data_IF_960499812228
#
_entry.id   IF_960499812228
#
_cell.length_a   1.000
_cell.length_b   1.000
_cell.length_c   1.000
_cell.angle_alpha   90.00
_cell.angle_beta   90.00
_cell.angle_gamma   90.00
#
_symmetry.space_group_name_H-M   'P 1'
#
loop_
_entity.id
_entity.type
_entity.pdbx_description
1 polymer ?
#
# COMPACT_ATOMS: atom_id res chain seq x y z
N UNK A 1 5.43 5.72 -36.83
CA UNK A 1 6.35 5.39 -36.52
C UNK A 1 6.22 3.97 -36.22
N UNK A 2 6.80 2.81 -35.76
CA UNK A 2 6.27 1.71 -35.78
C UNK A 2 5.39 1.29 -34.67
N UNK A 3 4.79 0.42 -34.26
CA UNK A 3 3.91 -0.15 -33.12
C UNK A 3 4.73 -0.43 -32.30
N UNK A 4 5.62 0.12 -31.39
CA UNK A 4 6.82 -0.60 -30.71
C UNK A 4 6.02 -0.34 -28.86
N UNK A 5 6.19 -1.46 -27.89
CA UNK A 5 5.84 -0.76 -27.14
C UNK A 5 6.78 -1.17 -26.08
N UNK A 6 7.58 -0.41 -24.85
CA UNK A 6 8.22 -0.13 -24.24
C UNK A 6 8.24 -1.30 -22.90
N UNK A 7 8.81 -2.13 -22.07
CA UNK A 7 8.66 -2.17 -20.99
C UNK A 7 9.82 -1.85 -20.01
N UNK A 8 9.17 -1.56 -19.11
CA UNK A 8 10.39 -0.37 -18.79
C UNK A 8 10.51 -0.37 -17.03
N UNK A 9 11.67 -0.24 -16.28
CA UNK A 9 11.17 -0.61 -14.77
C UNK A 9 10.57 0.44 -14.29
N UNK A 10 9.90 -0.47 -13.58
CA UNK A 10 8.74 0.06 -12.73
C UNK A 10 8.82 1.03 -11.77
N UNK A 11 7.96 2.65 -11.41
CA UNK A 11 8.57 3.16 -10.30
C UNK A 11 7.35 2.55 -9.54
N UNK A 12 7.50 2.33 -8.06
CA UNK A 12 6.59 2.33 -7.13
C UNK A 12 7.20 3.18 -5.94
N UNK A 13 6.03 3.72 -5.46
CA UNK A 13 6.11 4.92 -4.35
C UNK A 13 7.08 6.07 -4.67
N UNK A 14 7.25 6.99 -4.21
CA UNK A 14 7.47 8.09 -4.46
C UNK A 14 9.06 8.29 -4.21
N UNK A 15 9.86 7.23 -3.04
CA UNK A 15 11.24 7.14 -3.22
C UNK A 15 11.98 5.96 -4.18
N UNK A 16 10.98 5.09 -5.20
CA UNK A 16 11.69 4.32 -5.59
C UNK A 16 12.74 5.13 -6.67
N UNK A 17 13.89 4.78 -6.79
CA UNK A 17 15.16 5.34 -7.44
C UNK A 17 15.52 4.58 -8.62
N UNK A 18 15.55 3.16 -7.97
CA UNK A 18 15.93 1.99 -8.76
C UNK A 18 15.21 0.54 -8.51
N UNK A 19 15.40 0.01 -9.30
CA UNK A 19 14.88 -1.76 -8.90
C UNK A 19 16.06 -2.56 -9.21
N UNK A 20 16.04 -3.82 -8.63
CA UNK A 20 16.79 -4.90 -9.36
C UNK A 20 15.72 -5.88 -9.82
N UNK A 21 16.25 -6.20 -11.46
CA UNK A 21 15.91 -7.50 -11.60
C UNK A 21 15.65 -8.68 -11.16
N UNK A 22 14.95 -9.27 -10.50
CA UNK A 22 15.14 -10.83 -10.22
C UNK A 22 15.17 -11.78 -11.09
N UNK A 23 13.79 -12.06 -11.64
CA UNK A 23 13.23 -13.09 -12.10
C UNK A 23 13.10 -12.37 -13.37
N UNK A 24 12.83 -12.99 -15.00
CA UNK A 24 11.75 -13.13 -15.89
C UNK A 24 10.72 -14.00 -15.61
N UNK A 25 9.31 -14.22 -16.19
CA UNK A 25 8.61 -15.19 -16.32
C UNK A 25 8.29 -15.46 -17.52
N UNK A 26 8.78 -14.35 -18.78
CA UNK A 26 8.30 -14.80 -19.52
C UNK A 26 9.68 -14.21 -20.66
N UNK A 27 9.55 -15.66 -21.81
CA UNK A 27 11.00 -15.38 -23.19
C UNK A 27 10.17 -14.73 -24.15
N UNK A 28 11.47 -14.18 -24.72
CA UNK A 28 11.70 -13.78 -26.40
C UNK A 28 10.56 -14.67 -26.71
N UNK A 29 9.79 -14.12 -27.50
CA UNK A 29 8.43 -14.86 -28.55
C UNK A 29 7.32 -15.15 -28.07
N UNK A 30 7.18 -14.84 -26.85
CA UNK A 30 5.82 -14.97 -26.05
C UNK A 30 5.14 -13.80 -26.41
N UNK A 31 3.67 -14.32 -26.71
CA UNK A 31 2.26 -13.69 -26.42
C UNK A 31 1.97 -12.96 -24.95
N UNK A 32 1.86 -11.87 -25.05
CA UNK A 32 1.72 -10.86 -23.34
C UNK A 32 0.28 -10.78 -23.59
N UNK A 33 -0.64 -11.04 -22.63
CA UNK A 33 -1.83 -10.03 -21.95
C UNK A 33 -1.84 -8.94 -21.06
N UNK A 34 -2.85 -8.09 -21.31
CA UNK A 34 -2.73 -7.36 -20.08
C UNK A 34 -3.18 -8.41 -18.61
N UNK A 35 -2.36 -7.46 -17.88
CA UNK A 35 -2.54 -8.85 -16.63
C UNK A 35 -1.09 -10.29 -16.08
N UNK A 36 -0.64 -10.08 -17.71
CA UNK A 36 -0.03 -11.62 -17.43
C UNK A 36 1.58 -10.67 -16.33
N UNK A 37 1.97 -12.10 -15.76
CA UNK A 37 3.10 -11.94 -15.08
C UNK A 37 4.66 -11.88 -16.02
N UNK A 38 5.11 -10.91 -15.88
CA UNK A 38 6.01 -11.09 -16.63
C UNK A 38 7.69 -11.10 -16.31
N UNK A 39 7.78 -10.42 -14.86
CA UNK A 39 9.06 -9.95 -14.19
C UNK A 39 8.88 -9.61 -13.05
N UNK A 40 9.98 -10.30 -11.92
CA UNK A 40 10.05 -9.91 -10.51
C UNK A 40 11.14 -9.05 -10.65
N UNK A 41 11.06 -7.69 -9.36
CA UNK A 41 11.47 -6.89 -9.55
C UNK A 41 11.89 -6.70 -7.66
N UNK A 42 12.91 -6.69 -7.08
CA UNK A 42 13.06 -6.29 -6.07
C UNK A 42 13.84 -4.91 -6.05
N UNK A 43 13.24 -3.70 -4.86
CA UNK A 43 14.06 -2.79 -4.04
C UNK A 43 14.50 -2.82 -2.57
N UNK A 44 14.78 -1.95 -2.22
CA UNK A 44 15.45 -1.67 -0.86
C UNK A 44 14.54 -2.09 -0.04
N UNK A 45 13.12 -2.52 -0.08
CA UNK A 45 12.09 -2.36 0.64
C UNK A 45 11.16 -3.59 0.54
N UNK A 46 11.24 -4.18 -0.90
CA UNK A 46 10.14 -5.60 -1.03
C UNK A 46 10.52 -5.78 -2.30
N UNK A 47 10.37 -7.29 -2.43
CA UNK A 47 10.36 -7.96 -3.89
C UNK A 47 8.24 -8.30 -4.58
N UNK A 48 8.40 -7.50 -5.77
CA UNK A 48 6.54 -8.26 -6.07
C UNK A 48 7.07 -7.97 -7.61
N UNK A 49 6.16 -8.89 -7.86
CA UNK A 49 5.41 -9.19 -9.70
C UNK A 49 5.44 -8.24 -10.48
N UNK A 50 5.73 -7.60 -11.87
CA UNK A 50 5.50 -6.91 -12.51
C UNK A 50 4.31 -7.38 -13.21
N UNK A 51 3.29 -7.26 -13.95
CA UNK A 51 2.18 -7.20 -14.31
C UNK A 51 2.22 -6.84 -15.56
N UNK A 52 2.17 -6.89 -16.93
CA UNK A 52 1.96 -6.59 -17.95
C UNK A 52 0.64 -5.36 -18.19
N UNK A 53 0.73 -4.29 -18.25
CA UNK A 53 0.03 -3.39 -18.48
C UNK A 53 -0.24 -3.82 -20.01
N UNK A 54 0.60 -3.79 -20.91
CA UNK A 54 -0.11 -3.82 -22.24
C UNK A 54 0.27 -5.56 -22.99
N UNK A 55 -0.88 -5.75 -23.64
CA UNK A 55 -0.62 -6.76 -24.55
C UNK A 55 0.34 -6.75 -25.85
N UNK A 56 0.91 -8.07 -26.31
CA UNK A 56 1.33 -8.08 -27.34
C UNK A 56 2.98 -8.92 -27.28
N UNK A 57 3.09 -9.45 -28.36
CA UNK A 57 4.84 -10.29 -28.70
C UNK A 57 5.56 -9.69 -28.22
N UNK A 58 6.17 -10.16 -27.08
CA UNK A 58 8.01 -10.00 -26.65
C UNK A 58 8.58 -10.23 -27.35
N UNK A 59 9.49 -9.00 -28.28
CA UNK A 59 10.50 -9.31 -28.99
C UNK A 59 11.96 -9.16 -28.65
N UNK A 60 12.41 -8.42 -27.41
CA UNK A 60 13.27 -8.29 -27.29
C UNK A 60 13.51 -8.25 -25.37
N UNK A 61 13.90 -8.98 -24.75
CA UNK A 61 14.60 -8.80 -23.38
C UNK A 61 15.99 -7.98 -23.67
N UNK A 62 16.02 -6.51 -22.49
CA UNK A 62 17.27 -5.63 -22.55
C UNK A 62 17.98 -5.62 -21.30
N UNK A 63 16.84 -6.19 -19.99
CA UNK A 63 17.30 -6.45 -19.09
C UNK A 63 17.83 -7.59 -18.54
N UNK A 64 18.64 -7.57 -17.57
CA UNK A 64 19.45 -9.00 -17.17
C UNK A 64 19.45 -9.34 -16.21
N UNK A 65 18.87 -10.56 -15.52
CA UNK A 65 18.78 -10.37 -14.01
C UNK A 65 19.59 -10.54 -13.29
N UNK A 66 19.16 -10.36 -12.15
CA UNK A 66 20.25 -10.43 -11.43
C UNK A 66 20.91 -8.89 -10.65
N UNK A 67 20.63 -7.89 -12.22
CA UNK A 67 21.12 -6.32 -12.28
C UNK A 67 20.15 -5.61 -11.81
N UNK A 68 20.66 -4.71 -11.16
CA UNK A 68 20.04 -3.12 -10.59
C UNK A 68 19.77 -2.50 -11.83
N UNK A 69 18.81 -1.84 -12.19
CA UNK A 69 18.32 -0.64 -13.01
C UNK A 69 17.53 0.41 -12.88
N UNK A 70 17.75 1.36 -12.79
CA UNK A 70 16.60 2.92 -12.61
C UNK A 70 15.68 2.95 -12.65
N UNK A 71 14.62 3.35 -12.44
CA UNK A 71 13.35 3.48 -12.57
C UNK A 71 13.15 4.32 -13.74
N UNK A 72 12.55 3.62 -14.72
CA UNK A 72 12.38 3.69 -16.12
C UNK A 72 13.09 3.56 -17.11
N UNK A 73 14.05 2.76 -16.58
CA UNK A 73 14.75 2.07 -17.83
C UNK A 73 14.39 0.41 -18.71
N UNK A 74 14.78 0.88 -19.90
CA UNK A 74 13.69 -0.26 -21.32
C UNK A 74 14.41 -1.38 -19.94
N UNK A 75 13.69 -2.48 -20.28
CA UNK A 75 13.84 -3.92 -20.08
C UNK A 75 13.60 -4.75 -21.07
N UNK A 76 12.42 -4.30 -22.06
CA UNK A 76 12.46 -5.08 -22.69
C UNK A 76 11.04 -4.28 -23.76
N UNK A 77 11.14 -5.21 -25.36
CA UNK A 77 10.39 -4.40 -26.01
C UNK A 77 9.47 -5.32 -26.44
N UNK A 78 7.68 -5.20 -26.80
CA UNK A 78 6.65 -5.64 -27.45
C UNK A 78 6.69 -4.91 -28.75
N UNK A 79 6.62 -5.42 -29.85
CA UNK A 79 6.09 -5.21 -30.99
C UNK A 79 5.24 -6.30 -31.95
N UNK A 80 5.14 -5.83 -32.88
CA UNK A 80 4.45 -6.76 -34.01
C UNK A 80 5.78 -7.58 -34.66
N UNK A 81 4.86 -8.56 -35.05
CA UNK A 81 6.24 -9.33 -35.95
C UNK A 81 6.76 -8.99 -37.23
N UNK A 82 5.92 -7.64 -37.63
CA UNK A 82 5.61 -7.24 -38.75
C UNK A 82 6.97 -5.97 -38.87
N UNK A 83 7.19 -5.48 -37.59
CA UNK A 83 8.70 -4.62 -37.41
C UNK A 83 9.72 -5.69 -37.23
N UNK A 84 10.67 -5.11 -38.35
CA UNK A 84 12.09 -5.66 -38.43
C UNK A 84 13.05 -5.87 -36.99
N UNK A 85 13.83 -6.72 -36.79
CA UNK A 85 14.50 -6.88 -36.06
C UNK A 85 15.31 -5.38 -36.06
N UNK A 86 15.90 -5.24 -37.06
CA UNK A 86 16.72 -3.70 -37.16
C UNK A 86 15.76 -2.60 -36.30
N UNK A 87 15.06 -2.17 -36.42
CA UNK A 87 14.15 -1.10 -35.99
C UNK A 87 14.23 -1.20 -34.50
N UNK A 88 13.92 -2.75 -33.86
CA UNK A 88 13.95 -3.04 -32.73
C UNK A 88 15.01 -2.34 -31.96
N UNK A 89 16.19 -3.10 -32.93
CA UNK A 89 17.32 -2.59 -32.17
C UNK A 89 18.16 -1.45 -32.54
N UNK A 90 17.79 -0.05 -33.03
CA UNK A 90 17.74 0.63 -33.43
C UNK A 90 16.78 1.41 -32.34
N UNK A 91 15.85 1.51 -31.75
CA UNK A 91 15.00 1.37 -30.78
C UNK A 91 15.84 1.31 -29.60
N UNK A 92 16.14 0.20 -29.27
CA UNK A 92 16.73 0.12 -28.14
C UNK A 92 18.23 0.68 -27.94
N UNK A 93 18.56 0.80 -28.98
CA UNK A 93 20.29 1.54 -28.90
C UNK A 93 19.56 3.41 -28.62
N UNK A 94 18.80 3.80 -29.33
CA UNK A 94 18.43 5.02 -29.01
C UNK A 94 17.57 5.35 -28.00
N UNK A 95 16.94 3.94 -27.01
CA UNK A 95 15.85 4.55 -26.03
C UNK A 95 16.96 5.19 -24.56
N UNK A 96 16.62 6.89 -24.33
CA UNK A 96 17.20 7.15 -23.14
C UNK A 96 15.83 7.14 -22.15
N UNK A 97 16.17 6.37 -20.78
CA UNK A 97 15.89 6.74 -19.85
C UNK A 97 15.35 8.50 -19.59
N UNK A 98 13.71 8.55 -19.47
CA UNK A 98 13.79 9.92 -19.10
C UNK A 98 14.96 10.08 -17.50
N UNK A 99 15.29 11.49 -17.61
CA UNK A 99 15.94 11.48 -16.41
C UNK A 99 15.14 11.88 -14.97
N UNK A 100 15.75 11.73 -14.29
CA UNK A 100 14.67 11.51 -12.87
C UNK A 100 14.75 13.04 -12.07
N UNK A 101 15.07 14.00 -13.44
CA UNK A 101 14.79 15.56 -13.35
C UNK A 101 13.63 16.12 -14.36
N UNK A 102 13.37 15.55 -15.15
CA UNK A 102 12.38 15.60 -16.18
C UNK A 102 11.08 16.18 -15.98
N UNK A 103 10.33 15.12 -15.13
CA UNK A 103 9.15 15.23 -14.47
C UNK A 103 8.69 15.41 -13.26
N UNK A 104 10.05 14.91 -11.98
CA UNK A 104 9.52 15.15 -10.92
C UNK A 104 9.75 17.10 -10.38
N UNK A 105 10.28 18.05 -11.50
CA UNK A 105 9.98 19.52 -11.04
C UNK A 105 8.57 19.71 -10.65
N UNK A 106 7.88 19.33 -11.42
CA UNK A 106 6.40 19.80 -11.48
C UNK A 106 5.55 18.67 -10.27
N UNK A 107 6.29 17.23 -9.96
CA UNK A 107 5.54 16.64 -8.75
C UNK A 107 5.72 16.81 -7.59
N UNK A 108 6.27 17.97 -7.47
CA UNK A 108 6.65 18.47 -5.95
C UNK A 108 7.64 17.51 -5.04
N UNK A 109 7.69 18.27 -3.61
CA UNK A 109 8.16 17.02 -3.17
C UNK A 109 7.59 15.71 -2.57
N UNK A 110 8.16 14.61 -2.93
CA UNK A 110 7.94 13.41 -2.57
C UNK A 110 7.07 12.88 -0.73
N UNK A 111 7.31 13.76 -0.34
CA UNK A 111 6.77 13.73 1.23
C UNK A 111 6.40 15.20 1.55
N UNK A 112 5.44 15.38 2.17
CA UNK A 112 4.82 16.72 3.30
C UNK A 112 4.32 16.46 4.41
N UNK A 113 4.08 17.63 4.74
CA UNK A 113 4.02 17.74 6.56
C UNK A 113 3.05 18.78 7.14
N UNK A 114 2.03 17.86 7.39
CA UNK A 114 0.72 19.32 8.00
C UNK A 114 1.56 19.18 9.50
N UNK A 115 1.19 20.03 9.95
CA UNK A 115 1.35 20.71 11.47
C UNK A 115 -0.77 20.72 12.18
N UNK A 116 -0.87 19.51 12.60
CA UNK A 116 -2.18 19.42 12.97
C UNK A 116 -2.17 19.69 14.60
N UNK A 117 -3.44 19.45 14.98
CA UNK A 117 -3.77 20.02 16.54
C UNK A 117 -2.62 18.76 17.63
N UNK A 118 -2.61 17.72 17.14
CA UNK A 118 -1.55 16.60 17.43
C UNK A 118 -0.27 16.54 17.13
N UNK A 119 -0.34 17.42 16.19
CA UNK A 119 1.66 17.31 16.52
C UNK A 119 1.58 17.44 14.79
N UNK A 120 3.00 16.89 14.23
CA UNK A 120 3.60 17.22 12.85
C UNK A 120 3.08 15.93 12.07
N UNK A 121 2.61 15.83 10.85
CA UNK A 121 2.07 14.76 10.33
C UNK A 121 3.17 14.81 9.24
N UNK A 122 3.47 13.71 8.40
CA UNK A 122 3.67 13.61 7.26
C UNK A 122 3.12 12.32 6.75
N UNK A 123 2.78 13.48 5.45
CA UNK A 123 2.05 12.65 4.30
C UNK A 123 2.35 11.90 2.73
N UNK A 124 1.58 11.61 1.88
CA UNK A 124 2.57 11.49 0.72
C UNK A 124 0.93 12.08 -0.48
N UNK A 125 1.23 13.26 -1.40
CA UNK A 125 0.20 13.32 -2.10
C UNK A 125 0.00 13.00 -3.88
N UNK A 126 -0.77 12.97 -4.58
CA UNK A 126 -0.87 12.60 -5.93
C UNK A 126 -2.16 13.40 -5.95
N UNK A 127 -2.12 14.38 -6.97
CA UNK A 127 -2.69 15.35 -7.39
C UNK A 127 -4.21 15.00 -8.29
N UNK A 128 -5.06 15.47 -8.32
CA UNK A 128 -5.95 14.57 -9.07
C UNK A 128 -7.17 15.68 -9.16
N UNK A 129 -8.18 15.11 -9.42
CA UNK A 129 -9.77 15.94 -9.60
C UNK A 129 -10.41 15.04 -8.70
N UNK A 130 -12.13 15.64 -8.12
CA UNK A 130 -12.74 14.74 -7.63
C UNK A 130 -12.60 15.08 -5.93
N UNK A 131 -13.20 13.95 -5.93
CA UNK A 131 -13.55 13.77 -4.12
C UNK A 131 -12.04 12.99 -4.01
N UNK A 132 -11.39 13.76 -2.81
CA UNK A 132 -9.82 12.75 -2.04
C UNK A 132 -10.07 11.39 -2.10
N UNK A 133 -9.01 10.36 -1.85
CA UNK A 133 -8.86 9.02 -1.52
C UNK A 133 -7.78 9.57 0.18
N UNK A 134 -8.08 9.01 0.78
CA UNK A 134 -6.77 9.23 1.89
C UNK A 134 -6.87 7.87 2.26
N UNK A 135 -5.79 6.78 2.12
CA UNK A 135 -5.54 5.85 2.73
C UNK A 135 -4.52 5.80 3.93
N UNK A 136 -5.04 5.23 4.69
CA UNK A 136 -4.58 5.05 6.39
C UNK A 136 -3.85 3.37 6.60
N UNK A 137 -2.91 3.24 6.83
CA UNK A 137 -1.77 2.09 7.62
C UNK A 137 -2.41 1.77 8.21
N UNK A 138 -1.59 0.25 8.85
CA UNK A 138 -2.39 -0.59 9.74
C UNK A 138 -1.45 -0.31 11.11
N UNK A 139 -1.51 -1.09 12.38
CA UNK A 139 -0.77 -0.94 13.55
C UNK A 139 1.10 -1.38 13.50
N UNK A 140 2.00 -0.39 13.15
CA UNK A 140 3.33 -0.46 12.81
C UNK A 140 3.65 -0.30 11.76
N UNK A 141 2.75 -0.09 11.13
CA UNK A 141 3.04 0.28 9.93
C UNK A 141 3.24 2.07 9.53
N UNK A 142 3.67 2.52 8.15
CA UNK A 142 3.63 3.78 7.38
C UNK A 142 3.31 4.18 6.61
N UNK A 143 3.21 5.24 5.59
CA UNK A 143 2.62 5.41 4.11
C UNK A 143 2.97 4.86 3.53
N UNK A 144 4.61 4.30 3.41
CA UNK A 144 4.94 3.04 2.83
C UNK A 144 4.54 2.36 2.21
N UNK A 145 3.11 1.48 3.27
CA UNK A 145 2.47 0.56 3.23
C UNK A 145 1.80 0.81 1.43
N UNK A 146 1.41 2.09 1.30
CA UNK A 146 0.62 1.81 -0.10
C UNK A 146 1.44 2.45 -1.42
N UNK A 147 3.19 1.82 -1.35
CA UNK A 147 3.71 1.88 -2.42
C UNK A 147 3.66 1.77 -3.76
N UNK A 148 2.51 0.49 -3.66
CA UNK A 148 2.26 -0.27 -4.80
C UNK A 148 0.69 -0.08 -5.58
N UNK A 149 0.27 1.07 -4.43
CA UNK A 149 -1.40 1.42 -4.61
C UNK A 149 -1.29 3.07 -5.29
N UNK A 150 -0.43 4.36 -4.07
CA UNK A 150 -0.60 5.21 -4.66
C UNK A 150 -0.87 6.10 -5.90
N UNK A 151 -0.13 5.38 -6.61
CA UNK A 151 0.11 5.67 -8.50
C UNK A 151 -1.18 5.56 -8.88
N UNK A 152 -1.11 3.70 -8.73
CA UNK A 152 -2.38 3.30 -9.79
C UNK A 152 -3.76 3.95 -9.44
N UNK A 153 -3.77 4.37 -7.57
CA UNK A 153 -5.27 5.01 -7.07
C UNK A 153 -5.22 6.23 -7.83
N UNK A 154 -4.13 7.25 -8.12
CA UNK A 154 -4.03 8.23 -8.38
C UNK A 154 -4.66 8.18 -9.70
N UNK A 155 -4.74 7.57 -11.04
CA UNK A 155 -5.62 7.71 -11.85
C UNK A 155 -7.26 8.04 -11.58
N UNK A 156 -7.86 7.76 -10.67
CA UNK A 156 -9.33 8.23 -10.41
C UNK A 156 -9.58 8.95 -9.64
N UNK A 157 -8.58 9.75 -8.80
CA UNK A 157 -8.89 10.70 -7.51
C UNK A 157 -7.73 11.44 -7.15
N UNK A 158 -7.45 12.40 -6.58
CA UNK A 158 -6.50 12.97 -5.76
C UNK A 158 -5.75 12.25 -4.61
N UNK A 159 -4.84 11.58 -4.76
CA UNK A 159 -4.56 10.52 -3.47
C UNK A 159 -3.77 11.14 -2.17
N UNK A 160 -3.86 10.74 -1.20
CA UNK A 160 -3.17 10.83 0.15
C UNK A 160 -2.95 9.36 0.44
N UNK A 161 -1.97 9.76 1.22
CA UNK A 161 -1.56 8.63 2.09
C UNK A 161 -0.38 9.04 3.31
N UNK A 162 -1.18 9.06 5.01
CA UNK A 162 -0.63 9.65 6.05
C UNK A 162 0.04 8.60 6.90
N UNK A 163 1.12 9.01 7.22
CA UNK A 163 2.03 8.56 8.75
C UNK A 163 1.09 8.86 9.90
N UNK A 164 0.45 7.70 10.50
CA UNK A 164 -0.44 8.37 11.89
C UNK A 164 0.63 8.68 13.18
N UNK A 165 -0.16 9.42 14.03
CA UNK A 165 0.94 9.67 15.17
C UNK A 165 1.61 8.06 15.52
N UNK A 166 2.68 8.47 16.22
CA UNK A 166 3.17 7.39 16.75
C UNK A 166 4.25 6.50 15.77
N UNK A 167 4.19 6.70 14.57
CA UNK A 167 4.47 6.06 12.77
C UNK A 167 5.08 6.50 11.90
N UNK A 168 5.96 5.85 11.27
CA UNK A 168 5.93 6.72 10.56
C UNK A 168 7.48 7.59 10.63
N UNK A 169 7.29 8.64 10.17
CA UNK A 169 7.88 10.48 10.56
C UNK A 169 7.17 11.13 11.00
N UNK A 170 5.60 10.85 11.54
CA UNK A 170 5.08 11.74 12.10
C UNK A 170 5.62 11.79 13.86
N UNK A 171 4.75 12.38 14.65
CA UNK A 171 4.65 12.89 15.78
C UNK A 171 5.12 11.87 16.64
N UNK A 172 5.78 11.72 17.82
CA UNK A 172 5.71 10.36 18.98
C UNK A 172 4.89 10.83 19.88
N UNK A 173 5.02 12.02 20.41
CA UNK A 173 4.72 12.41 21.70
C UNK A 173 3.45 12.56 21.91
N UNK A 174 2.37 12.52 20.49
CA UNK A 174 0.87 12.69 20.99
C UNK A 174 0.05 11.73 21.70
N UNK A 175 -0.58 12.03 23.01
CA UNK A 175 -1.15 11.71 23.70
C UNK A 175 -2.77 11.71 24.27
N UNK A 176 -3.63 10.79 24.46
CA UNK A 176 -3.48 9.35 24.80
C UNK A 176 -3.21 8.51 23.52
N UNK A 177 -2.66 7.36 23.50
CA UNK A 177 -2.75 6.73 22.42
C UNK A 177 -3.58 5.90 22.24
N UNK A 178 -4.17 5.47 21.15
CA UNK A 178 -5.93 5.12 21.31
C UNK A 178 -6.72 5.43 19.87
N UNK A 179 -7.90 4.68 19.74
CA UNK A 179 -8.73 4.88 18.62
C UNK A 179 -8.98 6.28 18.14
N UNK A 180 -9.43 7.21 19.47
CA UNK A 180 -9.61 9.04 19.24
C UNK A 180 -8.73 9.52 18.48
N UNK A 181 -7.87 9.48 19.17
CA UNK A 181 -6.51 10.29 18.65
C UNK A 181 -6.23 10.04 16.88
N UNK A 182 -6.68 8.49 16.59
CA UNK A 182 -6.22 8.33 14.89
C UNK A 182 -7.08 8.74 14.35
N UNK A 183 -8.59 8.71 14.58
CA UNK A 183 -10.01 9.24 13.92
C UNK A 183 -9.66 10.81 13.81
N UNK A 184 -9.12 11.39 14.91
CA UNK A 184 -9.18 12.91 14.93
C UNK A 184 -7.87 13.53 14.06
N UNK A 185 -6.98 12.69 13.92
CA UNK A 185 -5.76 13.13 13.13
C UNK A 185 -6.38 13.14 11.59
N UNK A 186 -7.30 11.70 11.11
CA UNK A 186 -7.66 11.75 10.17
C UNK A 186 -8.69 12.75 9.65
N UNK A 187 -9.71 13.39 10.84
CA UNK A 187 -10.37 14.30 10.46
C UNK A 187 -9.75 15.43 10.38
N UNK A 188 -8.88 15.85 10.93
CA UNK A 188 -7.42 16.97 11.21
C UNK A 188 -6.96 17.53 10.00
N UNK A 189 -7.10 16.40 9.27
CA UNK A 189 -5.79 16.11 8.35
C UNK A 189 -6.52 16.31 6.94
N UNK A 190 -7.74 15.58 6.41
CA UNK A 190 -9.13 16.11 5.84
C UNK A 190 -9.18 18.03 6.19
N UNK A 191 -9.44 18.91 7.69
CA UNK A 191 -9.63 19.85 7.05
C UNK A 191 -8.52 20.83 6.54
N UNK A 192 -7.04 19.75 6.72
CA UNK A 192 -5.66 20.49 6.39
C UNK A 192 -5.93 20.71 5.06
N UNK A 193 -6.25 19.83 4.50
CA UNK A 193 -6.12 19.71 2.87
C UNK A 193 -7.49 20.15 1.90
N UNK A 194 -8.31 20.83 3.02
CA UNK A 194 -9.37 21.59 2.57
C UNK A 194 -10.64 20.82 1.92
N UNK A 195 -10.65 19.67 2.36
CA UNK A 195 -12.08 18.58 1.90
C UNK A 195 -12.92 18.52 2.74
N UNK A 196 -14.08 18.72 2.63
CA UNK A 196 -15.43 18.56 3.30
C UNK A 196 -15.52 17.21 3.66
N UNK A 197 -15.65 16.28 2.40
CA UNK A 197 -15.28 14.53 2.79
C UNK A 197 -14.36 14.06 1.51
N UNK A 198 -14.11 12.43 1.97
CA UNK A 198 -13.27 11.81 1.19
C UNK A 198 -14.00 10.57 1.25
N UNK A 199 -13.01 9.97 0.10
CA UNK A 199 -13.12 8.16 0.18
C UNK A 199 -12.12 7.81 1.22
N UNK A 200 -12.03 6.69 2.18
CA UNK A 200 -11.30 6.60 3.10
C UNK A 200 -11.02 5.06 2.88
N UNK A 201 -9.91 4.42 2.61
CA UNK A 201 -9.37 3.55 2.30
C UNK A 201 -8.39 3.02 3.73
N UNK A 202 -8.46 2.08 4.11
CA UNK A 202 -7.85 1.57 5.85
C UNK A 202 -7.36 0.19 5.52
N UNK A 203 -6.14 -0.30 6.32
CA UNK A 203 -5.65 -1.58 6.59
C UNK A 203 -5.62 -1.59 7.89
N UNK A 204 -6.10 -2.89 8.02
CA UNK A 204 -6.16 -3.14 9.48
C UNK A 204 -6.63 -2.46 10.82
N UNK A 205 -5.63 -2.16 11.18
CA UNK A 205 -5.75 -0.89 12.08
C UNK A 205 -6.12 0.45 11.28
N UNK A 206 -5.52 0.95 10.21
CA UNK A 206 -6.28 2.26 9.51
C UNK A 206 -7.88 1.53 8.79
N UNK A 207 -8.33 0.67 8.71
CA UNK A 207 -9.69 0.30 8.57
C UNK A 207 -10.34 0.07 9.52
N UNK A 208 -10.24 0.08 10.80
CA UNK A 208 -11.22 0.85 12.01
C UNK A 208 -11.16 1.65 12.08
N UNK A 209 -9.74 2.52 11.93
CA UNK A 209 -9.92 4.05 12.24
C UNK A 209 -11.33 4.92 10.53
N UNK A 210 -10.89 4.42 9.66
CA UNK A 210 -11.58 4.64 8.92
C UNK A 210 -13.34 4.74 9.11
N UNK A 211 -13.68 3.23 9.07
CA UNK A 211 -14.52 2.85 9.31
C UNK A 211 -15.67 3.52 10.71
N UNK A 212 -14.65 3.23 11.82
CA UNK A 212 -15.28 4.77 12.98
C UNK A 212 -15.11 5.88 12.58
N UNK A 213 -14.41 6.66 11.53
CA UNK A 213 -14.90 8.13 11.32
C UNK A 213 -15.69 8.04 10.62
N UNK A 214 -16.14 6.97 9.74
CA UNK A 214 -17.34 7.22 8.58
C UNK A 214 -18.62 6.44 9.89
N UNK A 215 -18.63 6.13 10.59
CA UNK A 215 -19.76 6.14 11.81
C UNK A 215 -20.06 6.89 12.30
N UNK A 216 -19.33 7.59 12.76
CA UNK A 216 -19.43 8.95 13.61
C UNK A 216 -19.80 10.04 13.08
N UNK A 217 -19.45 10.21 11.72
CA UNK A 217 -19.13 11.41 10.96
C UNK A 217 -19.55 11.17 10.00
N UNK A 218 -20.67 10.56 9.14
CA UNK A 218 -21.21 10.34 7.78
C UNK A 218 -20.82 11.07 6.89
N UNK A 219 -21.09 12.71 7.12
CA UNK A 219 -20.92 13.12 6.29
C UNK A 219 -19.21 13.83 5.72
N UNK A 220 -18.31 13.50 6.46
CA UNK A 220 -16.64 13.72 6.26
C UNK A 220 -16.67 12.28 5.24
N UNK A 221 -17.62 10.86 4.99
CA UNK A 221 -17.04 9.91 4.30
C UNK A 221 -17.84 10.17 2.96
N UNK A 222 -17.02 9.91 1.77
CA UNK A 222 -18.12 9.31 0.82
C UNK A 222 -18.20 8.15 0.90
N UNK A 223 -17.18 7.48 0.47
CA UNK A 223 -17.14 5.90 0.79
C UNK A 223 -16.06 5.20 1.80
N UNK A 224 -15.80 4.14 2.54
CA UNK A 224 -15.54 3.54 3.34
C UNK A 224 -15.01 1.83 2.61
N UNK A 225 -13.52 1.79 2.40
CA UNK A 225 -12.41 0.64 2.13
C UNK A 225 -12.01 0.06 3.71
N UNK A 226 -12.56 -1.22 3.66
CA UNK A 226 -12.02 -1.96 4.69
C UNK A 226 -10.80 -3.01 4.19
N UNK A 227 -9.58 -2.87 4.78
CA UNK A 227 -8.58 -3.93 3.84
C UNK A 227 -8.46 -4.89 5.09
N UNK A 228 -8.43 -5.84 5.07
CA UNK A 228 -7.77 -6.62 6.30
C UNK A 228 -8.40 -5.99 7.50
N UNK A 229 -9.23 -5.82 7.73
CA UNK A 229 -9.99 -4.65 8.69
C UNK A 229 -10.48 -5.10 10.61
N UNK A 230 -9.29 -3.93 11.18
CA UNK A 230 -9.62 -4.47 12.55
C UNK A 230 -11.20 -3.66 12.84
N UNK A 231 -11.77 -4.30 13.86
CA UNK A 231 -12.89 -3.90 14.19
C UNK A 231 -14.06 -4.59 13.72
N UNK A 232 -14.23 -5.25 12.70
CA UNK A 232 -15.48 -6.42 12.23
C UNK A 232 -15.47 -7.33 12.89
N UNK A 233 -14.54 -8.32 14.29
CA UNK A 233 -14.89 -9.26 14.70
C UNK A 233 -14.00 -9.02 15.83
N UNK A 234 -14.04 -10.32 17.20
CA UNK A 234 -12.70 -10.62 18.12
C UNK A 234 -11.67 -10.79 17.80
N UNK A 235 -11.78 -11.87 17.02
CA UNK A 235 -10.22 -12.07 16.62
C UNK A 235 -9.51 -11.45 16.82
N UNK A 236 -8.08 -11.76 16.77
CA UNK A 236 -6.47 -11.70 16.24
C UNK A 236 -5.72 -12.06 16.78
N UNK A 237 -4.16 -12.40 16.06
CA UNK A 237 -3.18 -12.92 16.31
C UNK A 237 -2.72 -12.26 17.41
N UNK A 238 -2.88 -12.60 18.77
CA UNK A 238 -2.45 -12.02 20.08
C UNK A 238 -0.72 -12.20 19.80
N UNK A 239 -0.13 -13.00 19.22
CA UNK A 239 1.44 -13.25 19.31
C UNK A 239 2.19 -12.62 18.55
N UNK A 240 1.42 -12.13 16.98
CA UNK A 240 1.98 -11.03 16.14
C UNK A 240 1.91 -9.89 17.00
N UNK A 241 1.02 -9.25 17.63
CA UNK A 241 0.74 -8.08 18.40
C UNK A 241 1.53 -7.75 19.25
N UNK A 242 2.02 -8.57 20.10
CA UNK A 242 2.88 -8.99 21.41
C UNK A 242 4.17 -9.19 20.65
N UNK A 243 4.61 -10.35 20.19
CA UNK A 243 6.19 -10.00 18.87
C UNK A 243 6.46 -9.08 18.88
N UNK A 244 5.37 -8.00 17.62
CA UNK A 244 5.79 -6.99 17.26
C UNK A 244 6.05 -5.79 18.02
N UNK A 245 5.38 -5.88 19.56
CA UNK A 245 5.79 -4.61 20.39
C UNK A 245 6.63 -4.88 21.45
N UNK A 246 6.87 -6.79 22.15
CA UNK A 246 8.35 -6.66 22.16
C UNK A 246 9.79 -7.06 21.43
N UNK A 247 9.66 -7.07 20.03
CA UNK A 247 10.66 -7.51 19.95
C UNK A 247 11.50 -6.45 19.29
N UNK A 248 13.27 -6.65 20.04
CA UNK A 248 14.19 -5.67 19.87
C UNK A 248 15.08 -6.05 18.72
N UNK A 249 15.08 -7.16 18.35
CA UNK A 249 16.21 -7.67 17.54
C UNK A 249 15.85 -8.62 16.38
N UNK A 250 16.88 -8.33 15.11
CA UNK A 250 16.13 -9.18 13.89
C UNK A 250 15.61 -11.09 14.31
N UNK A 251 16.44 -11.59 15.12
CA UNK A 251 16.28 -12.75 15.61
C UNK A 251 14.80 -12.87 15.83
N UNK A 252 13.96 -11.81 16.43
CA UNK A 252 12.85 -11.93 17.44
C UNK A 252 11.70 -10.97 16.57
N UNK A 253 11.98 -10.49 15.32
CA UNK A 253 10.94 -9.19 14.39
C UNK A 253 10.41 -10.33 13.26
N UNK A 254 12.21 -10.68 12.26
CA UNK A 254 11.50 -11.45 11.13
C UNK A 254 10.06 -12.32 11.47
N UNK A 255 10.52 -13.83 12.22
CA UNK A 255 9.56 -14.38 12.46
C UNK A 255 7.84 -13.94 13.22
N UNK A 256 7.46 -12.71 13.46
CA UNK A 256 6.89 -12.09 13.40
C UNK A 256 6.02 -11.29 12.34
N UNK A 257 6.57 -10.89 11.66
CA UNK A 257 6.86 -10.13 10.19
C UNK A 257 6.09 -10.88 9.13
N UNK A 258 7.04 -12.47 9.29
CA UNK A 258 6.10 -13.26 8.48
C UNK A 258 5.07 -14.05 8.14
N UNK A 259 4.20 -13.43 9.58
CA UNK A 259 2.67 -13.57 9.74
C UNK A 259 1.65 -12.78 8.81
N UNK A 260 2.79 -11.99 8.23
CA UNK A 260 1.70 -10.66 7.33
C UNK A 260 1.42 -10.96 6.03
N UNK A 261 2.31 -12.16 5.64
CA UNK A 261 2.58 -12.38 3.95
C UNK A 261 1.84 -13.87 4.08
N UNK A 262 1.33 -14.22 2.98
CA UNK A 262 1.09 -15.47 2.33
C UNK A 262 2.57 -16.12 1.82
N UNK A 263 2.99 -15.62 1.08
CA UNK A 263 4.53 -15.42 0.88
C UNK A 263 5.45 -15.07 2.02
N UNK A 264 5.96 -15.46 2.79
CA UNK A 264 7.26 -15.29 3.67
C UNK A 264 8.36 -14.63 3.40
N UNK A 265 8.69 -15.10 2.12
CA UNK A 265 9.94 -14.88 1.31
C UNK A 265 9.78 -13.86 0.91
N UNK A 266 8.96 -12.90 1.06
CA UNK A 266 8.83 -11.09 0.61
C UNK A 266 9.23 -10.57 2.20
N UNK A 267 9.10 -11.10 3.34
CA UNK A 267 10.11 -10.33 4.34
C UNK A 267 11.39 -10.03 4.40
N UNK A 268 12.15 -9.24 3.61
CA UNK A 268 13.51 -9.07 3.40
C UNK A 268 14.02 -8.33 5.02
N UNK A 269 15.55 -8.27 4.26
CA UNK A 269 16.57 -7.72 5.50
C UNK A 269 16.08 -6.53 5.35
N UNK A 270 16.19 -5.64 4.39
CA UNK A 270 15.73 -4.27 4.63
C UNK A 270 14.70 -4.04 5.37
N UNK A 271 13.54 -4.56 5.20
CA UNK A 271 11.73 -4.21 6.15
C UNK A 271 12.27 -4.45 7.50
N UNK A 272 13.12 -5.60 7.74
CA UNK A 272 12.75 -5.79 9.39
C UNK A 272 14.47 -5.16 9.50
N UNK A 273 14.85 -4.49 9.17
CA UNK A 273 16.28 -3.16 9.44
C UNK A 273 15.58 -1.71 9.67
N UNK A 274 14.62 -1.51 9.06
CA UNK A 274 13.93 -0.35 8.89
C UNK A 274 13.22 -0.13 9.69
N UNK A 275 12.28 -1.10 10.17
CA UNK A 275 11.83 -1.47 11.42
C UNK A 275 11.86 -1.59 12.62
N UNK A 276 13.37 -2.01 12.86
CA UNK A 276 13.81 -2.04 14.03
C UNK A 276 14.34 -0.20 14.31
N UNK A 277 15.41 0.38 13.19
CA UNK A 277 15.47 1.76 13.41
C UNK A 277 14.05 2.37 13.75
N UNK A 278 12.95 2.39 13.19
CA UNK A 278 11.62 3.07 13.64
C UNK A 278 11.42 2.65 15.19
N UNK A 279 11.61 1.20 15.13
CA UNK A 279 11.06 1.02 16.45
C UNK A 279 12.08 1.48 18.19
N UNK A 280 13.29 2.01 17.46
CA UNK A 280 14.11 2.56 18.53
C UNK A 280 13.98 4.41 18.57
N UNK A 281 13.59 5.10 17.63
CA UNK A 281 12.93 6.45 18.04
C UNK A 281 12.36 6.50 19.25
N UNK A 282 12.77 7.52 20.02
CA UNK A 282 12.04 7.92 21.18
C UNK A 282 11.17 8.45 21.07
N UNK A 283 10.06 7.49 21.85
CA UNK A 283 8.87 7.81 22.17
C UNK A 283 8.12 6.66 21.71
N UNK A 284 8.92 6.09 20.39
CA UNK A 284 7.59 5.12 19.60
C UNK A 284 7.16 3.78 20.32
N UNK A 285 8.22 3.34 21.22
CA UNK A 285 8.15 1.58 22.03
C UNK A 285 6.83 2.30 22.76
N UNK A 286 6.77 3.40 23.85
CA UNK A 286 5.88 3.26 25.15
C UNK A 286 4.83 3.71 23.79
N UNK A 287 4.80 4.38 22.62
CA UNK A 287 3.40 5.06 21.94
C UNK A 287 2.76 3.40 21.81
N UNK A 288 3.93 2.60 20.92
CA UNK A 288 3.02 1.57 20.84
C UNK A 288 2.27 0.69 21.53
N UNK A 289 3.54 0.15 22.46
CA UNK A 289 2.48 -0.45 23.46
C UNK A 289 1.59 0.16 24.56
N UNK A 290 1.68 1.66 24.67
CA UNK A 290 -0.19 2.33 24.65
C UNK A 290 -1.19 1.71 24.09
N UNK A 291 -1.01 2.25 22.75
CA UNK A 291 -1.66 1.54 21.46
C UNK A 291 -2.51 0.45 21.10
N UNK A 292 -1.23 -0.57 21.61
CA UNK A 292 -1.54 -1.62 21.64
C UNK A 292 -2.59 -2.60 22.83
N UNK A 293 -2.04 -1.52 24.12
CA UNK A 293 -3.06 -2.07 25.03
C UNK A 293 -4.61 -1.25 25.05
N UNK A 294 -4.56 -0.38 24.32
CA UNK A 294 -5.82 0.08 24.51
C UNK A 294 -6.61 -0.50 23.06
N UNK A 295 -6.37 -0.88 22.07
CA UNK A 295 -6.91 -1.62 21.15
C UNK A 295 -7.24 -3.13 20.73
N UNK A 296 -6.06 -3.96 21.66
CA UNK A 296 -6.46 -5.43 21.64
C UNK A 296 -6.00 -5.62 23.01
N UNK A 297 -7.00 -5.56 23.97
CA UNK A 297 -7.32 -6.42 25.55
C UNK A 297 -7.58 -7.90 25.43
N UNK A 298 -6.75 -8.74 26.44
CA UNK A 298 -6.90 -10.29 26.72
C UNK A 298 -6.62 -10.76 25.35
N UNK A 299 -6.26 -10.70 24.22
CA UNK A 299 -5.85 -11.38 23.22
C UNK A 299 -6.70 -11.25 21.83
N UNK A 300 -8.01 -9.89 22.49
CA UNK A 300 -8.93 -9.79 21.10
C UNK A 300 -8.88 -8.20 20.80
N UNK A 301 -9.41 -7.84 19.61
CA UNK A 301 -10.00 -6.35 19.53
C UNK A 301 -10.69 -5.98 20.20
N UNK A 302 -10.67 -4.68 20.93
CA UNK A 302 -11.38 -3.95 21.89
C UNK A 302 -12.99 -3.38 21.30
N UNK A 303 -12.37 -3.32 19.78
CA UNK A 303 -13.75 -2.35 19.03
C UNK A 303 -14.66 -2.99 18.55
N UNK A 304 -15.67 -2.75 18.18
CA UNK A 304 -16.65 -3.12 17.20
C UNK A 304 -17.13 -2.00 16.68
N UNK A 305 -17.19 -2.02 15.27
CA UNK A 305 -17.27 -1.30 14.20
C UNK A 305 -18.43 -1.54 13.29
N UNK A 306 -19.08 -2.65 12.74
CA UNK A 306 -19.85 -3.28 12.09
C UNK A 306 -21.64 -3.21 12.04
N UNK A 307 -22.11 -3.19 13.16
CA UNK A 307 -23.16 -2.35 13.54
C UNK A 307 -23.12 -0.78 13.10
N UNK A 308 -22.32 0.02 13.79
CA UNK A 308 -22.30 1.50 13.60
C UNK A 308 -22.11 1.78 12.18
N UNK A 309 -21.69 1.32 11.57
CA UNK A 309 -21.01 1.70 10.12
C UNK A 309 -22.18 1.32 9.14
N UNK A 310 -22.80 -0.12 9.28
CA UNK A 310 -23.67 -0.24 8.31
C UNK A 310 -24.97 0.80 8.86
N UNK A 311 -25.25 1.17 10.08
CA UNK A 311 -26.23 2.33 10.64
C UNK A 311 -25.90 3.70 9.92
N UNK A 312 -24.69 3.94 9.90
CA UNK A 312 -24.04 5.30 9.44
C UNK A 312 -25.08 5.75 7.80
N UNK A 313 -24.90 4.31 6.63
CA UNK A 313 -25.29 4.61 5.35
C UNK A 313 -24.25 5.22 4.76
N UNK A 314 -23.25 5.05 5.30
CA UNK A 314 -22.24 4.74 4.07
C UNK A 314 -21.77 4.12 3.73
N UNK A 315 -21.15 4.20 1.83
CA UNK A 315 -21.29 2.85 1.22
C UNK A 315 -19.63 2.40 1.42
N UNK A 316 -20.05 1.05 1.41
CA UNK A 316 -18.58 0.60 2.33
C UNK A 316 -18.52 -0.89 1.35
N UNK A 317 -17.15 -1.18 1.34
CA UNK A 317 -16.70 -2.37 0.62
C UNK A 317 -15.72 -2.62 1.78
N UNK A 318 -15.02 -4.37 1.62
CA UNK A 318 -14.33 -5.04 2.21
C UNK A 318 -13.58 -5.89 1.38
N UNK A 319 -11.97 -5.99 2.02
CA UNK A 319 -11.14 -6.56 0.91
C UNK A 319 -10.13 -7.45 1.74
N UNK A 320 -10.11 -8.76 1.49
CA UNK A 320 -9.63 -9.63 2.27
C UNK A 320 -8.69 -10.46 1.75
N UNK A 321 -7.26 -10.64 2.63
CA UNK A 321 -6.18 -12.18 2.00
C UNK A 321 -7.03 -13.35 2.35
N UNK A 322 -7.57 -14.59 1.71
CA UNK A 322 -7.70 -15.29 2.00
C UNK A 322 -6.99 -16.05 3.15
N UNK A 323 -5.64 -15.97 3.14
CA UNK A 323 -4.62 -16.62 3.89
C UNK A 323 -4.39 -15.45 5.06
N UNK A 324 -4.93 -14.97 5.40
CA UNK A 324 -5.21 -13.64 6.50
C UNK A 324 -4.48 -14.20 7.64
N UNK A 325 -2.95 -14.67 8.05
CA UNK A 325 -2.93 -15.17 9.38
C UNK A 325 -2.71 -14.18 11.03
N UNK A 326 -3.57 -13.12 10.78
CA UNK A 326 -3.45 -11.43 11.43
C UNK A 326 -5.07 -11.87 11.87
N UNK A 327 -5.83 -11.14 11.00
CA UNK A 327 -6.75 -11.45 11.77
C UNK A 327 -7.87 -12.21 10.40
N UNK A 328 -8.98 -13.31 10.79
CA UNK A 328 -9.39 -14.25 10.17
C UNK A 328 -10.52 -13.03 9.28
N UNK A 329 -10.31 -13.98 7.66
CA UNK A 329 -11.18 -13.64 6.88
C UNK A 329 -12.48 -13.76 7.14
N UNK A 330 -13.06 -14.72 7.55
CA UNK A 330 -14.25 -14.73 8.00
C UNK A 330 -15.10 -13.39 8.96
N UNK A 331 -14.18 -12.71 9.18
CA UNK A 331 -14.42 -11.11 9.47
C UNK A 331 -14.99 -10.45 8.06
N UNK A 332 -14.69 -10.43 7.45
CA UNK A 332 -15.15 -10.02 6.19
C UNK A 332 -16.40 -10.39 6.07
N UNK A 333 -17.48 -11.20 6.31
CA UNK A 333 -18.81 -11.06 6.39
C UNK A 333 -19.83 -10.56 7.27
N UNK A 334 -18.74 -9.76 8.29
CA UNK A 334 -19.34 -9.20 9.54
C UNK A 334 -20.49 -8.01 9.51
N UNK A 335 -20.46 -7.16 7.94
CA UNK A 335 -20.31 -6.03 7.59
C UNK A 335 -21.49 -5.89 6.52
N UNK A 336 -22.87 -5.87 7.03
CA UNK A 336 -24.27 -5.92 6.06
C UNK A 336 -24.26 -4.90 4.79
N UNK A 337 -24.65 -5.60 4.17
CA UNK A 337 -24.75 -4.44 2.92
C UNK A 337 -23.56 -3.76 1.98
N UNK A 338 -21.95 -4.33 2.75
CA UNK A 338 -21.29 -4.15 1.76
C UNK A 338 -20.73 -4.67 0.87
N UNK A 339 -19.85 -4.42 -0.37
CA UNK A 339 -19.42 -5.17 -1.33
C UNK A 339 -18.25 -6.21 -1.23
N UNK A 340 -17.48 -7.04 -0.86
CA UNK A 340 -16.84 -8.29 -0.63
C UNK A 340 -16.43 -8.76 -1.22
N UNK A 341 -14.72 -8.72 -0.71
CA UNK A 341 -13.76 -9.69 -1.89
C UNK A 341 -12.74 -10.18 -0.69
N UNK A 342 -12.55 -11.26 -1.27
CA UNK A 342 -11.80 -12.19 -0.59
C UNK A 342 -10.39 -12.94 -1.65
N UNK A 343 -9.60 -12.38 -1.50
CA UNK A 343 -8.79 -12.40 -2.80
C UNK A 343 -7.68 -13.73 -2.25
N UNK A 344 -7.76 -15.12 -3.10
CA UNK A 344 -6.91 -16.01 -2.85
C UNK A 344 -5.30 -15.84 -3.02
N UNK A 345 -4.59 -16.62 -2.46
CA UNK A 345 -3.30 -16.53 -1.99
C UNK A 345 -2.61 -15.65 -1.77
N UNK A 346 -3.22 -14.55 -1.19
CA UNK A 346 -2.84 -13.14 0.18
C UNK A 346 -2.87 -13.38 0.97
N UNK A 347 -2.47 -13.17 2.39
CA UNK A 347 -2.04 -12.89 3.57
C UNK A 347 -2.28 -11.46 3.98
N UNK A 348 -1.90 -11.28 5.10
CA UNK A 348 -2.76 -9.63 5.64
C UNK A 348 -2.33 -8.41 4.84
N UNK A 349 -1.41 -8.51 4.07
CA UNK A 349 -0.82 -7.37 3.58
C UNK A 349 -1.35 -7.84 2.00
N UNK A 350 -3.01 -7.95 1.67
CA UNK A 350 -3.13 -8.26 0.54
C UNK A 350 -2.89 -7.16 -0.40
N UNK A 351 -3.03 -5.59 0.37
CA UNK A 351 -2.54 -4.40 -0.53
C UNK A 351 -1.28 -4.22 -1.64
N UNK A 352 -0.47 -5.13 -0.77
CA UNK A 352 0.90 -5.81 -1.24
C UNK A 352 0.93 -6.53 -2.03
N UNK A 353 0.62 -7.87 -1.58
CA UNK A 353 0.65 -8.82 -2.26
C UNK A 353 -0.20 -9.05 -3.56
N UNK A 354 -1.41 -8.74 -3.70
CA UNK A 354 -2.42 -8.45 -4.93
C UNK A 354 -2.63 -7.06 -4.82
N UNK A 355 -1.54 -6.12 -5.22
CA UNK A 355 -1.88 -4.91 -5.58
C UNK A 355 -2.59 -4.57 -6.84
N UNK A 356 -2.61 -4.98 -7.82
CA UNK A 356 -3.59 -5.07 -9.06
C UNK A 356 -4.84 -4.87 -8.98
N UNK A 357 -5.19 -6.47 -8.49
CA UNK A 357 -6.69 -6.21 -8.00
C UNK A 357 -7.38 -5.59 -7.10
N UNK A 358 -6.39 -5.28 -5.90
CA UNK A 358 -6.79 -4.42 -4.84
C UNK A 358 -7.23 -2.96 -5.52
N UNK A 359 -6.58 -2.19 -6.38
CA UNK A 359 -6.31 -0.90 -6.86
C UNK A 359 -7.45 -1.06 -7.66
N UNK A 360 -7.76 -2.28 -8.78
CA UNK A 360 -8.72 -2.24 -9.50
C UNK A 360 -9.99 -2.05 -8.73
N UNK A 361 -10.10 -3.02 -7.36
CA UNK A 361 -11.37 -2.77 -6.29
C UNK A 361 -11.88 -1.99 -5.94
N UNK A 362 -10.47 -0.60 -5.48
CA UNK A 362 -11.11 0.36 -5.01
C UNK A 362 -11.35 1.59 -5.77
N UNK A 363 -10.73 1.97 -6.87
CA UNK A 363 -10.86 2.14 -8.14
C UNK A 363 -12.43 2.09 -8.63
N UNK A 364 -12.92 0.85 -8.82
CA UNK A 364 -14.18 0.62 -9.47
C UNK A 364 -15.13 1.08 -7.99
N UNK A 365 -14.73 1.28 -6.86
CA UNK A 365 -15.85 1.32 -5.97
C UNK A 365 -16.01 2.91 -5.34
N UNK A 366 -15.01 3.47 -6.04
CA UNK A 366 -14.83 4.76 -5.66
C UNK A 366 -15.58 6.11 -7.20
N UNK A 367 -15.49 5.47 -8.12
CA UNK A 367 -15.76 6.07 -9.61
C UNK A 367 -17.49 6.05 -9.58
#
# INVERSE_FOLDING_TARGET
MADITPILMPKWGLSMKEGKLAAWHVAEGAEIKPGDEIMDVETDKIANVVEAADGGLLRRRVGIEGETYPVRALLAVMAPESVPDTEIDAYVAAYQAPSAGDEDEDAGPAYQYADLPMGRIRYAERPGEGVPLVLIHGFGGDLDNWLFNIDALAEAAPVYALDLPGHGQSVKSARPAGLGLMVETVLAFLDHIGADRAHLAGHSMGGLIAGTLAARRPERAASVTLICSAGLGSEINADYIDGFVKATGRKDLKPVLAHLFRDQSLVSRAMVEDLLKYKRLDGVQDFLTELAGNLFREGRQAERLAEALAASGVPAQVIWGEADAIIPAAHAESLPGASRHVIPDAGHMVQMEQSAEVNRLIRDFIA
#
